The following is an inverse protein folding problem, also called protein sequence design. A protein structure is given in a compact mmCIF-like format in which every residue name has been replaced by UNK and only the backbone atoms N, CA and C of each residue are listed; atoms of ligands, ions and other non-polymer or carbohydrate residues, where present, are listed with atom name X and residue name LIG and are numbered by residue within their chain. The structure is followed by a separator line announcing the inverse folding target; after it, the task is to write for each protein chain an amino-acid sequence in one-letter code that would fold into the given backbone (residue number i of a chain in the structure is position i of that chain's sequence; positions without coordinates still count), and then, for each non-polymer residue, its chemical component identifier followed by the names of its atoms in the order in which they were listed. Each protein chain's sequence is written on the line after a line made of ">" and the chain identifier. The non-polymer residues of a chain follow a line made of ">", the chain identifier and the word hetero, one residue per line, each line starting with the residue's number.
data_IF_478741596074
#
_entry.id   IF_478741596074
#
_cell.length_a   1.000
_cell.length_b   1.000
_cell.length_c   1.000
_cell.angle_alpha   90.00
_cell.angle_beta   90.00
_cell.angle_gamma   90.00
#
_symmetry.space_group_name_H-M   'P 1'
#
loop_
_entity.id
_entity.type
_entity.pdbx_description
1 polymer ?
#
# COMPACT_ATOMS: atom_id res chain seq x y z
N UNK A 1 22.94 3.42 -4.18
CA UNK A 1 21.54 3.26 -5.26
C UNK A 1 21.97 2.85 -6.21
N UNK A 2 21.29 1.14 -6.21
CA UNK A 2 21.88 -0.25 -7.00
C UNK A 2 21.88 0.05 -8.76
N UNK A 3 23.44 -0.16 -9.20
CA UNK A 3 23.49 0.05 -10.78
C UNK A 3 22.37 -1.13 -11.51
N UNK A 4 21.26 0.11 -12.05
CA UNK A 4 20.60 -1.18 -13.10
C UNK A 4 20.45 -0.81 -14.41
N UNK A 5 21.75 -0.51 -15.00
CA UNK A 5 22.06 -0.22 -16.36
C UNK A 5 21.91 -1.45 -16.98
N UNK A 6 23.35 -2.46 -16.23
CA UNK A 6 23.41 -3.81 -17.04
C UNK A 6 21.84 -5.00 -16.74
N UNK A 7 21.22 -4.63 -16.50
CA UNK A 7 19.94 -5.18 -16.42
C UNK A 7 18.66 -5.50 -17.32
N UNK A 8 18.14 -6.51 -18.39
CA UNK A 8 17.22 -6.21 -19.38
C UNK A 8 15.94 -5.61 -19.17
N UNK A 9 15.55 -4.82 -19.80
CA UNK A 9 14.38 -4.48 -20.03
C UNK A 9 13.33 -5.58 -19.92
N UNK A 10 12.54 -5.61 -18.91
CA UNK A 10 11.59 -6.32 -19.06
C UNK A 10 10.00 -6.21 -18.33
N UNK A 11 8.80 -7.07 -18.66
CA UNK A 11 7.48 -6.43 -18.21
C UNK A 11 7.46 -6.94 -16.49
N UNK A 12 7.07 -5.51 -15.95
CA UNK A 12 7.27 -5.66 -14.07
C UNK A 12 5.96 -5.89 -14.12
N UNK A 13 5.31 -6.40 -13.19
CA UNK A 13 4.28 -6.13 -12.33
C UNK A 13 4.37 -6.64 -10.69
N UNK A 14 3.52 -5.96 -10.04
CA UNK A 14 3.65 -5.87 -8.46
C UNK A 14 2.31 -5.61 -8.15
N UNK A 15 1.78 -6.95 -6.84
CA UNK A 15 0.40 -6.27 -6.03
C UNK A 15 0.95 -5.89 -4.96
N UNK A 16 0.59 -4.89 -4.10
CA UNK A 16 1.09 -4.59 -2.51
C UNK A 16 -0.64 -4.67 -2.19
N UNK A 17 -1.08 -5.27 -0.76
CA UNK A 17 -2.25 -4.91 -0.61
C UNK A 17 -2.19 -4.85 1.37
N UNK A 18 -2.82 -3.94 1.64
CA UNK A 18 -2.90 -3.45 2.98
C UNK A 18 -4.84 -3.67 3.61
N UNK A 19 -4.82 -3.17 4.72
CA UNK A 19 -6.51 -2.92 5.66
C UNK A 19 -6.16 -2.06 6.33
N UNK A 20 -7.50 -1.26 6.07
CA UNK A 20 -7.77 -0.14 7.21
C UNK A 20 -8.79 -0.99 8.17
N UNK A 21 -9.00 -1.39 9.16
CA UNK A 21 -9.62 -1.82 10.12
C UNK A 21 -10.50 -0.62 10.85
N UNK A 22 -12.05 -0.92 11.07
CA UNK A 22 -12.54 0.34 11.87
C UNK A 22 -14.17 -0.36 11.81
N UNK A 23 -14.55 0.63 12.78
CA UNK A 23 -15.60 0.10 13.36
C UNK A 23 -17.17 -0.21 12.51
N UNK A 24 -17.72 -0.93 12.50
CA UNK A 24 -18.70 -2.03 11.52
C UNK A 24 -19.22 -0.50 10.85
N UNK A 25 -20.04 0.41 11.80
CA UNK A 25 -20.91 1.91 11.52
C UNK A 25 -20.37 2.44 10.51
N UNK A 26 -18.36 2.67 10.64
CA UNK A 26 -17.85 3.71 9.50
C UNK A 26 -17.64 2.58 8.60
N UNK A 27 -17.68 1.38 8.60
CA UNK A 27 -17.28 0.89 7.13
C UNK A 27 -19.10 1.09 6.27
N UNK A 28 -19.89 0.64 6.70
CA UNK A 28 -21.66 0.83 6.67
C UNK A 28 -21.52 2.23 5.96
N UNK A 29 -21.19 3.53 6.20
CA UNK A 29 -20.94 4.88 6.34
C UNK A 29 -19.89 5.10 4.90
N UNK A 30 -18.49 4.53 4.93
CA UNK A 30 -18.11 4.46 3.46
C UNK A 30 -19.15 3.78 2.45
N UNK A 31 -19.62 2.59 2.63
CA UNK A 31 -20.31 1.70 1.62
C UNK A 31 -21.22 2.51 1.17
N UNK A 32 -22.08 3.00 1.72
CA UNK A 32 -23.48 4.09 1.27
C UNK A 32 -22.22 5.49 0.72
N UNK A 33 -21.76 5.89 1.10
CA UNK A 33 -21.63 7.01 0.46
C UNK A 33 -21.80 8.35 1.54
N UNK A 34 -21.77 8.27 3.06
CA UNK A 34 -22.36 8.93 3.84
C UNK A 34 -21.70 10.09 4.48
N UNK A 35 -19.72 9.57 4.15
CA UNK A 35 -18.85 10.49 4.56
C UNK A 35 -18.98 11.92 4.79
N UNK A 36 -18.87 12.43 5.46
CA UNK A 36 -19.19 13.86 5.57
C UNK A 36 -18.08 14.63 4.22
N UNK A 37 -16.69 13.99 4.15
CA UNK A 37 -15.70 14.66 3.12
C UNK A 37 -15.95 14.49 1.34
N UNK A 38 -16.88 13.18 1.31
CA UNK A 38 -17.46 12.97 0.48
C UNK A 38 -16.64 11.44 0.08
N UNK A 39 -17.08 11.10 -1.13
CA UNK A 39 -16.34 9.96 -2.11
C UNK A 39 -15.35 9.40 -1.71
N UNK A 40 -15.27 8.46 -0.60
CA UNK A 40 -13.63 8.22 -0.07
C UNK A 40 -13.20 7.22 -0.85
N UNK A 41 -13.49 6.59 -1.59
CA UNK A 41 -12.85 5.45 -2.01
C UNK A 41 -12.40 6.18 -3.67
N UNK A 42 -12.79 6.89 -4.54
CA UNK A 42 -12.63 7.71 -5.32
C UNK A 42 -11.23 8.05 -4.96
N UNK A 43 -11.29 9.13 -3.84
CA UNK A 43 -10.24 10.17 -3.49
C UNK A 43 -8.84 9.50 -3.23
N UNK A 44 -9.28 7.78 -2.65
CA UNK A 44 -8.10 7.34 -1.75
C UNK A 44 -7.87 7.04 -3.64
N UNK A 45 -8.39 6.12 -4.06
CA UNK A 45 -7.88 5.38 -5.48
C UNK A 45 -7.09 6.62 -6.38
N UNK A 46 -7.36 7.93 -6.37
CA UNK A 46 -6.44 8.91 -7.04
C UNK A 46 -4.79 9.23 -6.13
N UNK A 47 -4.99 9.37 -4.81
CA UNK A 47 -3.98 9.72 -4.18
C UNK A 47 -3.29 8.31 -3.55
N UNK A 48 -3.45 6.98 -4.14
CA UNK A 48 -2.60 5.94 -4.40
C UNK A 48 -1.98 6.08 -5.68
N UNK A 49 -3.03 6.43 -6.99
CA UNK A 49 -2.25 6.32 -8.68
C UNK A 49 -1.58 7.73 -8.47
N UNK A 50 -1.40 8.65 -7.66
CA UNK A 50 -0.65 10.18 -7.60
C UNK A 50 0.53 9.51 -6.79
N UNK A 51 0.70 8.90 -5.53
CA UNK A 51 1.77 8.38 -4.61
C UNK A 51 2.61 7.14 -5.55
N UNK A 52 2.18 6.40 -6.21
CA UNK A 52 2.96 5.39 -7.11
C UNK A 52 3.83 6.27 -7.91
N UNK A 53 3.22 7.24 -8.64
CA UNK A 53 4.10 8.56 -9.65
C UNK A 53 5.46 8.86 -9.20
N UNK A 54 4.84 9.24 -7.70
CA UNK A 54 6.14 9.87 -6.69
C UNK A 54 6.84 8.94 -5.83
N UNK A 55 6.92 7.61 -5.91
CA UNK A 55 7.73 6.67 -5.31
C UNK A 55 8.78 6.96 -4.91
N UNK A 56 10.00 7.35 -5.97
CA UNK A 56 11.28 7.88 -6.40
C UNK A 56 11.27 9.31 -5.13
N UNK A 57 10.51 10.17 -4.92
CA UNK A 57 10.59 11.38 -4.34
C UNK A 57 10.56 11.44 -2.93
N UNK A 58 9.95 10.14 -2.60
CA UNK A 58 9.06 9.43 -1.38
C UNK A 58 10.62 8.54 -0.58
N UNK A 59 10.95 7.78 -1.19
CA UNK A 59 12.15 6.46 -0.73
C UNK A 59 13.59 6.99 -1.42
N UNK A 60 14.41 7.32 -0.58
CA UNK A 60 15.55 7.96 -1.30
C UNK A 60 16.17 6.83 -2.38
N UNK A 61 16.38 5.76 -2.07
CA UNK A 61 17.04 4.75 -2.51
C UNK A 61 16.22 4.06 -4.33
N UNK A 62 15.16 4.59 -4.66
CA UNK A 62 14.14 4.05 -5.27
C UNK A 62 14.60 4.59 -6.66
N UNK A 63 14.74 3.84 -7.77
CA UNK A 63 15.07 4.77 -9.04
C UNK A 63 13.84 5.73 -9.74
N UNK A 64 13.71 7.05 -10.38
CA UNK A 64 12.48 7.09 -10.85
C UNK A 64 12.32 6.16 -12.14
N UNK A 65 11.35 5.83 -12.32
CA UNK A 65 10.46 4.90 -13.59
C UNK A 65 9.83 5.36 -14.13
N UNK A 66 9.30 5.08 -15.21
CA UNK A 66 8.17 6.11 -15.98
C UNK A 66 6.98 4.28 -15.66
N UNK A 67 5.74 4.68 -15.11
CA UNK A 67 4.95 3.67 -14.30
C UNK A 67 3.59 3.73 -15.59
N UNK A 68 3.75 2.59 -15.89
CA UNK A 68 2.72 2.03 -17.17
C UNK A 68 1.18 1.88 -16.63
N UNK A 69 0.96 1.14 -16.09
CA UNK A 69 -0.17 1.45 -15.10
C UNK A 69 -0.29 1.53 -13.53
N UNK A 70 -1.40 1.94 -13.20
CA UNK A 70 -1.77 1.85 -12.02
C UNK A 70 -3.38 1.54 -11.46
N UNK A 71 -3.39 0.41 -10.57
CA UNK A 71 -5.29 0.04 -10.45
C UNK A 71 -5.00 -0.03 -8.93
N UNK A 72 -5.78 0.60 -8.42
CA UNK A 72 -5.79 0.78 -7.12
C UNK A 72 -7.39 0.09 -6.52
N UNK A 73 -7.88 -0.76 -5.80
CA UNK A 73 -9.18 -1.91 -5.93
C UNK A 73 -9.58 -1.37 -4.29
N UNK A 74 -10.58 -1.59 -4.33
CA UNK A 74 -11.05 -1.92 -2.64
C UNK A 74 -11.95 -3.11 -2.72
N UNK A 75 -12.08 -3.59 -1.45
CA UNK A 75 -13.08 -4.59 -0.59
C UNK A 75 -13.24 -3.77 0.30
N UNK A 76 -14.73 -3.48 0.67
CA UNK A 76 -15.43 -3.43 2.08
C UNK A 76 -16.46 -4.05 2.84
N UNK A 77 -15.42 -4.73 3.66
CA UNK A 77 -15.91 -6.22 4.58
C UNK A 77 -16.29 -5.24 5.99
N UNK A 78 -17.21 -5.90 6.91
CA UNK A 78 -18.12 -5.38 7.71
C UNK A 78 -17.66 -4.64 8.62
N UNK A 79 -16.14 -5.11 9.03
CA UNK A 79 -14.99 -4.19 10.18
C UNK A 79 -13.71 -3.44 9.39
N UNK A 80 -13.50 -3.59 7.92
CA UNK A 80 -12.37 -3.14 7.52
C UNK A 80 -12.45 -2.65 6.10
N UNK A 81 -12.12 -1.85 5.44
CA UNK A 81 -11.55 -1.77 3.77
C UNK A 81 -9.95 -2.64 3.12
N UNK A 82 -10.12 -3.61 2.47
CA UNK A 82 -8.89 -4.19 2.06
C UNK A 82 -8.83 -3.21 0.94
N UNK A 83 -7.25 -2.87 0.68
CA UNK A 83 -6.63 -1.74 -0.52
C UNK A 83 -5.72 -3.03 -1.45
N UNK A 84 -6.02 -2.93 -2.59
CA UNK A 84 -5.10 -3.52 -3.25
C UNK A 84 -4.55 -3.18 -4.56
N UNK A 85 -3.30 -2.61 -4.58
CA UNK A 85 -3.16 -1.55 -5.53
C UNK A 85 -1.74 -2.33 -6.57
N UNK A 86 -1.90 -2.89 -7.69
CA UNK A 86 -1.03 -3.19 -8.42
C UNK A 86 -0.88 -1.99 -9.54
N UNK A 87 0.87 -2.51 -10.08
CA UNK A 87 1.69 -1.22 -10.13
C UNK A 87 2.45 -2.05 -11.92
N UNK A 88 2.10 -1.65 -13.11
CA UNK A 88 2.72 -2.36 -14.12
C UNK A 88 4.36 -1.15 -14.92
N UNK A 89 5.10 -1.93 -15.34
CA UNK A 89 6.16 -0.82 -16.15
C UNK A 89 7.09 -2.03 -17.14
N UNK A 90 7.17 -1.22 -18.37
CA UNK A 90 8.40 -2.08 -19.09
C UNK A 90 9.46 -1.42 -18.32
N UNK A 91 10.55 -1.76 -17.99
CA UNK A 91 11.59 -0.94 -17.15
C UNK A 91 12.70 -2.09 -16.66
N UNK A 92 14.06 -1.44 -16.79
CA UNK A 92 15.26 -2.63 -15.76
C UNK A 92 14.94 -2.73 -14.39
N UNK A 93 14.29 -2.03 -13.56
CA UNK A 93 13.63 -2.19 -12.13
C UNK A 93 12.64 -2.73 -11.81
N UNK A 94 12.33 -3.15 -10.92
CA UNK A 94 10.59 -3.55 -9.98
C UNK A 94 9.75 -2.36 -9.95
N UNK A 95 8.50 -2.63 -9.89
CA UNK A 95 7.58 -1.91 -9.19
C UNK A 95 7.29 -1.99 -7.70
N UNK A 96 7.85 -2.81 -7.05
CA UNK A 96 7.31 -3.03 -5.92
C UNK A 96 7.05 -1.93 -4.48
N UNK A 97 7.74 -1.09 -4.85
CA UNK A 97 7.70 0.08 -3.96
C UNK A 97 6.75 1.38 -4.48
N UNK A 98 5.99 1.28 -5.70
CA UNK A 98 5.51 1.81 -6.57
C UNK A 98 3.85 1.44 -5.85
N UNK A 99 3.86 -0.09 -5.95
CA UNK A 99 3.15 -0.87 -5.22
C UNK A 99 2.57 -0.17 -3.82
N UNK A 100 3.62 -0.60 -3.09
CA UNK A 100 3.44 -0.67 -1.69
C UNK A 100 3.08 0.54 -1.08
N UNK A 101 3.99 1.41 -1.48
CA UNK A 101 3.66 3.14 -1.57
C UNK A 101 2.04 3.72 -2.24
N UNK A 102 1.99 3.09 -3.55
CA UNK A 102 0.46 3.39 -3.93
C UNK A 102 -0.61 3.12 -2.61
N UNK A 103 -0.16 1.52 -2.21
CA UNK A 103 -1.48 0.86 -0.75
C UNK A 103 -1.85 1.86 0.06
N UNK A 104 0.11 2.20 1.07
CA UNK A 104 -0.16 2.88 1.93
C UNK A 104 -0.97 4.32 1.99
N UNK A 105 -0.75 5.02 0.77
CA UNK A 105 -1.32 6.68 0.62
C UNK A 105 -2.65 6.47 0.31
N UNK A 106 -2.94 5.00 -0.24
CA UNK A 106 -4.65 4.75 -0.24
C UNK A 106 -4.98 4.71 1.41
N UNK A 107 -4.83 4.03 1.75
CA UNK A 107 -4.67 3.66 3.45
C UNK A 107 -5.18 4.86 4.07
N UNK A 108 -3.93 5.46 3.96
CA UNK A 108 -3.75 6.82 4.97
C UNK A 108 -5.42 7.94 4.29
N UNK A 109 -5.27 7.79 3.03
CA UNK A 109 -6.64 9.12 2.71
C UNK A 109 -7.41 8.69 2.90
N UNK A 110 -8.25 6.90 3.26
CA UNK A 110 -9.00 6.38 4.06
C UNK A 110 -9.24 6.60 5.63
N UNK A 111 -8.29 6.78 5.77
CA UNK A 111 -8.19 7.19 7.48
C UNK A 111 -8.49 8.61 7.66
N UNK A 112 -7.73 9.71 6.58
CA UNK A 112 -7.83 10.97 7.08
C UNK A 112 -9.54 11.65 6.57
N UNK A 113 -10.26 10.87 5.82
CA UNK A 113 -11.23 11.15 5.07
C UNK A 113 -12.66 10.59 6.46
N UNK A 114 -12.07 9.28 6.90
CA UNK A 114 -13.28 8.74 7.72
C UNK A 114 -12.60 9.45 9.23
N UNK A 115 -11.72 9.84 10.02
CA UNK A 115 -11.39 10.05 11.05
C UNK A 115 -12.17 11.14 11.90
N UNK A 116 -13.01 11.90 11.63
CA UNK A 116 -14.35 12.60 12.00
C UNK A 116 -15.05 11.76 12.73
N UNK A 117 -15.28 10.43 12.30
CA UNK A 117 -16.59 9.40 12.39
C UNK A 117 -15.69 8.04 13.23
N UNK A 118 -14.66 8.03 13.14
CA UNK A 118 -13.70 6.85 13.48
C UNK A 118 -12.31 7.37 13.56
N UNK A 119 -11.74 7.15 15.06
CA UNK A 119 -10.28 7.75 14.88
C UNK A 119 -9.70 6.56 15.83
N UNK A 120 -10.47 5.33 16.14
CA UNK A 120 -9.85 4.19 16.64
C UNK A 120 -9.75 3.32 15.09
N UNK A 121 -9.33 3.77 14.25
CA UNK A 121 -8.89 2.92 12.68
C UNK A 121 -7.37 2.79 12.98
N UNK A 122 -7.06 1.58 12.53
CA UNK A 122 -6.06 1.07 12.19
C UNK A 122 -5.40 0.79 10.85
N UNK A 123 -4.23 1.16 10.00
CA UNK A 123 -3.64 0.58 9.36
C UNK A 123 -2.60 -0.61 9.35
N UNK A 124 -3.28 -1.19 8.70
CA UNK A 124 -2.58 -2.68 8.96
C UNK A 124 -2.26 -3.74 7.65
N UNK A 125 -1.44 -4.51 7.41
CA UNK A 125 -1.06 -5.51 6.87
C UNK A 125 -0.19 -5.44 5.30
N UNK A 126 -0.21 -3.91 5.37
CA UNK A 126 0.48 -3.47 4.21
C UNK A 126 1.56 -4.78 3.90
N UNK A 127 1.50 -5.04 2.97
CA UNK A 127 2.75 -5.91 2.19
C UNK A 127 2.61 -6.40 0.91
N UNK A 128 3.75 -6.72 0.42
CA UNK A 128 3.63 -7.15 -1.11
C UNK A 128 3.25 -8.57 -1.71
N UNK A 129 2.70 -8.91 -1.69
CA UNK A 129 1.40 -10.05 -2.21
C UNK A 129 1.89 -11.02 -3.48
N UNK A 130 1.99 -10.04 -4.45
CA UNK A 130 2.82 -10.52 -6.06
C UNK A 130 3.90 -9.99 -6.38
N UNK A 131 4.99 -10.23 -7.23
CA UNK A 131 5.80 -9.49 -8.41
C UNK A 131 6.33 -10.59 -9.33
N UNK A 132 6.19 -9.97 -10.74
CA UNK A 132 6.60 -10.82 -11.90
C UNK A 132 7.46 -10.44 -12.45
N UNK A 133 7.85 -10.34 -13.25
CA UNK A 133 9.73 -10.08 -14.19
C UNK A 133 10.88 -9.88 -13.28
N UNK A 134 12.15 -9.71 -14.27
CA UNK A 134 13.34 -9.26 -14.04
C UNK A 134 13.66 -10.87 -13.39
N UNK A 135 15.52 -10.71 -13.03
CA UNK A 135 16.10 -12.07 -12.67
C UNK A 135 15.22 -12.61 -11.89
N UNK A 136 14.65 -12.08 -10.84
CA UNK A 136 14.25 -12.85 -9.66
C UNK A 136 12.68 -13.63 -9.61
N UNK A 137 12.70 -13.79 -11.09
CA UNK A 137 11.29 -14.61 -11.79
C UNK A 137 9.87 -13.98 -10.70
N UNK A 138 9.21 -14.49 -10.51
CA UNK A 138 7.85 -15.29 -9.64
C UNK A 138 8.09 -14.82 -8.63
N UNK A 139 7.31 -13.87 -7.54
CA UNK A 139 7.31 -14.23 -6.19
C UNK A 139 5.78 -14.01 -5.52
N UNK A 140 5.11 -14.72 -4.64
CA UNK A 140 3.51 -14.58 -4.34
C UNK A 140 3.82 -15.05 -2.51
N UNK A 141 3.25 -13.90 -2.27
CA UNK A 141 3.22 -14.50 -0.52
C UNK A 141 1.84 -15.54 -0.76
N UNK A 142 2.51 -16.02 0.30
CA UNK A 142 1.59 -16.93 1.37
C UNK A 142 0.53 -16.81 1.94
N UNK A 143 -0.86 -17.25 1.32
CA UNK A 143 -1.68 -16.23 2.47
C UNK A 143 -2.00 -17.11 3.77
N UNK A 144 -1.39 -17.82 4.20
CA UNK A 144 -1.28 -18.60 4.99
C UNK A 144 -0.46 -18.09 6.42
N UNK A 145 0.74 -17.78 5.64
CA UNK A 145 1.66 -16.30 6.65
C UNK A 145 1.10 -15.65 7.44
N UNK A 146 0.68 -15.21 8.80
CA UNK A 146 0.17 -14.52 9.22
C UNK A 146 0.87 -13.60 9.66
N UNK A 147 0.45 -12.14 9.68
CA UNK A 147 1.75 -11.19 9.42
C UNK A 147 2.24 -10.53 11.05
N UNK A 148 2.02 -11.73 11.94
CA UNK A 148 1.39 -11.38 13.65
C UNK A 148 1.98 -11.85 14.60
N UNK A 149 2.90 -13.29 14.28
CA UNK A 149 3.33 -13.99 15.17
C UNK A 149 5.00 -14.12 15.55
N UNK A 150 5.53 -13.58 15.13
CA UNK A 150 6.77 -12.64 15.17
C UNK A 150 7.04 -11.13 15.41
N UNK A 151 6.54 -11.00 16.48
CA UNK A 151 6.54 -9.35 16.86
C UNK A 151 7.64 -9.69 18.15
N UNK A 152 9.12 -9.37 17.69
CA UNK A 152 9.70 -9.41 18.60
C UNK A 152 9.58 -8.32 19.01
N UNK A 153 9.55 -8.69 20.89
CA UNK A 153 9.31 -7.78 21.71
C UNK A 153 10.21 -6.56 21.93
N UNK A 154 10.31 -5.66 20.90
CA UNK A 154 11.49 -4.56 20.82
C UNK A 154 10.84 -3.73 22.17
N UNK A 155 11.42 -4.19 23.48
CA UNK A 155 10.87 -3.48 24.99
C UNK A 155 12.17 -1.45 24.45
N UNK A 156 11.22 -0.92 23.80
CA UNK A 156 11.93 0.47 24.05
C UNK A 156 12.55 0.87 25.31
N UNK A 157 13.48 0.20 26.24
CA UNK A 157 14.07 0.77 27.17
C UNK A 157 14.60 2.04 26.66
N UNK A 158 13.69 3.26 27.18
CA UNK A 158 14.50 4.39 26.75
C UNK A 158 15.35 4.59 28.49
N UNK A 159 16.51 4.59 28.06
CA UNK A 159 17.34 4.85 29.51
C UNK A 159 17.19 6.88 29.46
N UNK A 160 16.35 7.32 30.38
CA UNK A 160 16.24 8.49 30.60
C UNK A 160 17.45 8.71 31.75
N UNK A 161 18.57 9.10 30.63
CA UNK A 161 19.82 9.89 31.70
C UNK A 161 19.70 11.61 31.77
N UNK A 162 20.02 11.92 32.64
CA UNK A 162 19.62 13.56 33.31
C UNK A 162 20.58 14.07 32.20
#
# INVERSE_FOLDING_TARGET
>A
MVDVTPKDVTHRRAIARGRVSMRPETASLVARGAITKGDVLSVARVAGIQAAKRTSDLIPLCHPLMVGGVYVNFRIEDDFIEVEAQVETVDRTGVEMEALTACSVAALTIYDMCKSSDRSMVIGEIALWEKTGGRSGVYRRDPDVSLGDDVVDGSFTGTDET
#
